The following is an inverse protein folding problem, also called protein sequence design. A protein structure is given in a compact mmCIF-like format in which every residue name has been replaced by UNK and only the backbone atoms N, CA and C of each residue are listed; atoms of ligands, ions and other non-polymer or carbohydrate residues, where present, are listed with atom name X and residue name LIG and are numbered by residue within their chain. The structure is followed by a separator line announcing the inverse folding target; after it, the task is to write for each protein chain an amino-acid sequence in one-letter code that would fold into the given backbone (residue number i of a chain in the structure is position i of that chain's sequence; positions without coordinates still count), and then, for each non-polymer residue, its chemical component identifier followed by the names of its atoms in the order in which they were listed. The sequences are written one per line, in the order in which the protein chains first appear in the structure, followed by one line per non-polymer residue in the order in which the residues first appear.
data_IF_955380316931
#
_entry.id   IF_955380316931
#
_cell.length_a   1.000
_cell.length_b   1.000
_cell.length_c   1.000
_cell.angle_alpha   90.00
_cell.angle_beta   90.00
_cell.angle_gamma   90.00
#
_symmetry.space_group_name_H-M   'P 1'
#
loop_
_entity.id
_entity.type
_entity.pdbx_description
1 polymer ?
#
# COMPACT_ATOMS: atom_id res chain seq x y z
N UNK A 1 9.61 -17.38 -4.58
CA UNK A 1 8.69 -16.09 -5.39
C UNK A 1 9.62 -14.93 -5.31
N UNK A 2 10.17 -14.83 -6.30
CA UNK A 2 11.32 -14.00 -6.46
C UNK A 2 10.57 -12.20 -7.25
N UNK A 3 10.99 -11.55 -6.11
CA UNK A 3 10.89 -10.03 -5.79
C UNK A 3 11.84 -9.47 -6.81
N UNK A 4 11.24 -9.20 -8.10
CA UNK A 4 12.17 -8.03 -8.61
C UNK A 4 11.96 -6.65 -8.78
N UNK A 5 12.26 -6.09 -7.84
CA UNK A 5 12.55 -4.71 -7.26
C UNK A 5 13.47 -4.39 -8.56
N UNK A 6 13.08 -3.74 -9.53
CA UNK A 6 13.76 -2.71 -10.32
C UNK A 6 13.99 -1.12 -9.72
N UNK A 7 14.86 -1.30 -9.42
CA UNK A 7 15.49 0.42 -9.34
C UNK A 7 15.36 0.69 -10.38
N UNK A 8 14.32 2.16 -10.78
CA UNK A 8 14.44 2.66 -12.42
C UNK A 8 15.23 4.06 -12.26
N UNK A 9 16.26 4.39 -11.45
CA UNK A 9 17.53 5.35 -11.24
C UNK A 9 18.77 4.94 -10.91
N UNK A 10 19.64 5.33 -12.33
CA UNK A 10 21.19 5.98 -12.14
C UNK A 10 21.38 6.55 -13.66
N UNK A 11 20.59 7.03 -14.37
CA UNK A 11 21.44 7.69 -15.32
C UNK A 11 20.35 9.32 -15.60
N UNK A 12 21.11 10.64 -15.75
CA UNK A 12 20.36 11.55 -15.83
C UNK A 12 20.61 12.07 -17.06
N UNK A 13 20.47 11.04 -18.01
CA UNK A 13 20.23 11.58 -19.83
C UNK A 13 18.61 10.94 -20.34
N UNK A 14 17.51 12.69 -20.38
CA UNK A 14 16.86 11.84 -21.33
C UNK A 14 16.08 11.04 -21.80
N UNK A 15 15.82 10.21 -20.18
CA UNK A 15 14.55 9.34 -20.23
C UNK A 15 13.44 10.27 -19.96
N UNK A 16 12.56 10.26 -21.42
CA UNK A 16 11.36 11.42 -20.92
C UNK A 16 10.71 10.55 -20.06
N UNK A 17 10.43 11.87 -18.70
CA UNK A 17 10.46 11.14 -17.49
C UNK A 17 8.86 10.15 -17.12
N UNK A 18 9.76 9.06 -17.35
CA UNK A 18 8.71 7.72 -17.66
C UNK A 18 7.30 8.37 -16.90
N UNK A 19 5.84 8.36 -16.98
CA UNK A 19 4.70 8.79 -16.63
C UNK A 19 4.60 7.41 -15.46
N UNK A 20 4.70 7.39 -14.42
CA UNK A 20 4.23 5.90 -13.78
C UNK A 20 2.92 6.19 -13.57
N UNK A 21 2.15 7.21 -13.64
CA UNK A 21 0.61 7.62 -13.86
C UNK A 21 -0.02 6.47 -14.61
N UNK A 22 0.63 6.72 -15.88
CA UNK A 22 0.19 5.66 -17.71
C UNK A 22 -0.42 4.40 -16.94
N UNK A 23 0.29 3.50 -15.77
CA UNK A 23 0.32 2.48 -16.12
C UNK A 23 -0.76 1.63 -15.20
N UNK A 24 -1.52 3.02 -14.59
CA UNK A 24 -2.47 3.18 -13.88
C UNK A 24 -3.83 2.71 -15.28
N UNK A 25 -3.58 3.26 -15.89
CA UNK A 25 -4.27 3.57 -17.41
C UNK A 25 -4.24 2.12 -17.61
N UNK A 26 -3.37 1.78 -17.93
CA UNK A 26 -3.56 0.07 -18.79
C UNK A 26 -3.55 -0.51 -17.91
N UNK A 27 -4.04 -1.13 -16.29
CA UNK A 27 -4.02 -1.87 -15.65
C UNK A 27 -3.95 -1.73 -14.16
N UNK A 28 -5.69 -1.34 -13.75
CA UNK A 28 -5.62 -0.43 -12.74
C UNK A 28 -5.01 -1.53 -11.73
N UNK A 29 -6.03 -2.68 -11.89
CA UNK A 29 -5.90 -3.66 -10.76
C UNK A 29 -4.14 -4.25 -10.56
N UNK A 30 -3.31 -4.22 -11.80
CA UNK A 30 -1.75 -4.39 -11.62
C UNK A 30 -1.17 -3.14 -10.87
N UNK A 31 -1.42 -2.37 -10.83
CA UNK A 31 -1.04 -1.07 -10.47
C UNK A 31 -1.53 -0.10 -10.06
N UNK A 32 -2.26 -0.42 -8.72
CA UNK A 32 -3.52 0.17 -8.45
C UNK A 32 -3.16 1.66 -7.42
N UNK A 33 -1.78 1.88 -6.96
CA UNK A 33 -1.63 2.73 -6.32
C UNK A 33 -0.18 3.75 -6.52
N UNK A 34 0.01 5.28 -7.25
CA UNK A 34 1.17 5.30 -7.29
C UNK A 34 1.58 6.61 -5.64
N UNK A 35 2.45 6.95 -4.97
CA UNK A 35 3.11 7.60 -4.24
C UNK A 35 4.58 8.68 -4.82
N UNK A 36 4.06 9.45 -5.05
CA UNK A 36 4.79 10.67 -5.77
C UNK A 36 4.60 11.51 -4.75
N UNK A 37 6.54 11.90 -4.60
CA UNK A 37 6.84 13.02 -3.40
C UNK A 37 7.40 14.04 -4.98
N UNK A 38 6.80 15.32 -4.32
CA UNK A 38 6.38 16.54 -4.75
C UNK A 38 7.39 17.64 -4.20
N UNK A 39 8.44 17.15 -3.40
CA UNK A 39 9.45 17.78 -2.72
C UNK A 39 10.51 18.33 -3.46
N UNK A 40 10.97 19.62 -3.55
CA UNK A 40 12.26 19.90 -4.22
C UNK A 40 13.82 19.96 -3.57
N UNK A 41 13.91 19.41 -2.44
CA UNK A 41 14.80 19.31 -1.40
C UNK A 41 15.67 18.11 -1.38
N UNK A 42 16.80 17.88 -1.59
CA UNK A 42 17.44 16.74 -1.78
C UNK A 42 17.58 15.76 -0.67
N UNK A 43 16.63 15.92 0.05
CA UNK A 43 17.20 14.95 1.31
C UNK A 43 16.00 14.19 1.78
N UNK A 44 14.90 14.10 1.52
CA UNK A 44 13.54 13.58 1.94
C UNK A 44 12.67 12.95 0.74
N UNK A 45 13.00 13.24 -0.19
CA UNK A 45 12.60 13.59 -1.63
C UNK A 45 12.51 12.49 -3.25
N UNK A 46 13.85 11.39 -2.66
CA UNK A 46 14.30 10.97 -3.63
C UNK A 46 13.56 9.63 -4.71
N UNK A 47 12.15 9.74 -4.30
CA UNK A 47 11.22 8.31 -4.48
C UNK A 47 10.21 8.78 -5.08
N UNK A 48 9.78 8.25 -6.58
CA UNK A 48 8.20 7.87 -6.21
C UNK A 48 8.12 6.31 -6.18
N UNK A 49 7.26 6.02 -5.65
CA UNK A 49 6.81 4.20 -5.50
C UNK A 49 5.59 3.83 -6.35
N UNK A 50 5.80 3.15 -7.09
CA UNK A 50 4.73 2.56 -8.12
C UNK A 50 4.34 1.37 -7.07
N UNK A 51 3.08 1.06 -7.02
CA UNK A 51 2.47 -0.37 -5.91
C UNK A 51 2.00 -1.68 -7.12
N UNK A 52 2.54 -2.25 -7.41
CA UNK A 52 2.45 -3.24 -8.29
C UNK A 52 2.04 -4.59 -7.97
N UNK A 53 1.48 -5.49 -8.65
CA UNK A 53 1.26 -6.90 -8.94
C UNK A 53 0.51 -7.09 -6.92
N UNK A 54 -0.43 -6.22 -6.60
CA UNK A 54 -0.94 -7.14 -5.19
C UNK A 54 -1.12 -8.43 -5.06
N UNK A 55 -1.18 -8.72 -4.03
CA UNK A 55 -1.17 -10.47 -4.06
C UNK A 55 -2.38 -10.88 -3.37
N UNK A 56 -3.08 -9.96 -2.46
CA UNK A 56 -4.28 -9.91 -1.67
C UNK A 56 -4.66 -8.38 -1.48
N UNK A 57 -5.86 -8.35 -0.90
CA UNK A 57 -6.49 -6.82 -0.36
C UNK A 57 -7.55 -7.18 0.52
N UNK A 58 -6.82 -6.78 1.90
CA UNK A 58 -8.28 -6.91 2.74
C UNK A 58 -8.86 -5.36 3.18
N UNK A 59 -10.51 -5.61 3.04
CA UNK A 59 -11.13 -4.43 3.14
C UNK A 59 -12.13 -4.60 3.99
N UNK A 60 -12.31 -3.50 5.08
CA UNK A 60 -13.52 -3.36 5.95
C UNK A 60 -14.31 -2.31 5.02
N UNK A 61 -15.72 -2.98 4.63
CA UNK A 61 -16.62 -2.31 4.31
C UNK A 61 -17.47 -1.21 4.97
N UNK A 62 -18.15 -0.55 4.44
CA UNK A 62 -19.02 0.28 5.48
C UNK A 62 -19.99 -0.40 5.85
N UNK A 63 -20.58 -1.96 5.77
CA UNK A 63 -21.71 -2.68 6.38
C UNK A 63 -20.78 -3.19 7.99
N UNK A 64 -19.36 -2.89 7.95
CA UNK A 64 -18.65 -3.60 9.15
C UNK A 64 -18.00 -4.72 9.03
N UNK A 65 -18.52 -5.37 7.36
CA UNK A 65 -18.06 -6.55 7.10
C UNK A 65 -16.53 -6.36 6.70
N UNK A 66 -15.76 -7.55 7.05
CA UNK A 66 -13.94 -7.60 6.54
C UNK A 66 -14.25 -8.33 5.71
N UNK A 67 -13.34 -8.47 4.18
CA UNK A 67 -13.66 -9.27 3.82
C UNK A 67 -12.03 -9.40 3.04
N UNK A 68 -11.25 -10.22 2.10
CA UNK A 68 -10.28 -10.67 2.01
C UNK A 68 -10.50 -11.18 0.22
N UNK A 69 -9.44 -10.78 -0.57
CA UNK A 69 -9.54 -11.15 -1.85
C UNK A 69 -9.03 -12.26 -2.45
N UNK A 70 -8.44 -13.31 -0.98
CA UNK A 70 -7.81 -14.24 -1.49
C UNK A 70 -8.67 -15.30 -0.12
N UNK A 71 -9.88 -15.84 -0.36
CA UNK A 71 -10.29 -16.74 0.44
C UNK A 71 -9.48 -17.89 1.18
N UNK A 72 -8.53 -17.98 0.68
CA UNK A 72 -7.07 -18.89 1.34
C UNK A 72 -7.11 -18.31 2.69
N UNK A 73 -7.05 -17.01 2.67
CA UNK A 73 -6.95 -16.48 4.05
C UNK A 73 -7.51 -15.75 5.15
N UNK A 74 -7.15 -16.43 6.22
CA UNK A 74 -8.15 -15.85 7.23
C UNK A 74 -8.34 -14.18 7.78
N UNK A 75 -9.24 -13.38 7.99
CA UNK A 75 -9.72 -12.55 8.10
C UNK A 75 -9.90 -12.70 10.36
N UNK A 76 -9.45 -12.10 10.97
CA UNK A 76 -9.76 -11.85 11.85
C UNK A 76 -11.35 -10.92 12.65
N UNK A 77 -11.49 -10.70 14.00
CA UNK A 77 -12.67 -10.07 14.14
C UNK A 77 -12.52 -8.39 13.81
N UNK A 78 -11.44 -7.89 13.86
CA UNK A 78 -11.49 -6.19 12.86
C UNK A 78 -9.85 -6.51 12.56
N UNK A 79 -10.17 -4.90 11.41
CA UNK A 79 -9.33 -4.55 10.62
C UNK A 79 -8.01 -4.79 10.66
N UNK A 80 -7.78 -4.05 12.02
CA UNK A 80 -6.24 -3.76 12.33
C UNK A 80 -5.71 -5.11 13.22
N UNK A 81 -6.62 -6.05 13.85
CA UNK A 81 -5.78 -7.51 14.48
C UNK A 81 -5.98 -7.98 13.03
N UNK A 82 -6.09 -8.42 11.72
CA UNK A 82 -6.11 -9.01 10.38
C UNK A 82 -4.60 -8.67 10.12
N UNK A 83 -4.39 -7.08 9.46
CA UNK A 83 -3.59 -6.23 9.28
C UNK A 83 -2.17 -6.81 9.93
N UNK A 84 -2.63 -6.69 11.15
CA UNK A 84 -1.30 -7.37 12.02
C UNK A 84 -1.24 -8.87 12.23
N UNK A 85 -2.01 -9.28 12.15
CA UNK A 85 -1.47 -11.22 11.79
C UNK A 85 -0.67 -11.36 10.66
N UNK A 86 -1.38 -10.72 9.66
CA UNK A 86 -1.08 -10.97 7.95
C UNK A 86 0.58 -10.12 8.08
N UNK A 87 0.66 -9.05 8.76
CA UNK A 87 2.07 -8.64 8.69
C UNK A 87 3.20 -9.56 9.17
N UNK A 88 2.70 -9.65 10.80
CA UNK A 88 3.83 -10.92 11.36
C UNK A 88 3.84 -12.33 10.64
N UNK A 89 3.17 -12.90 10.06
CA UNK A 89 3.29 -14.19 8.82
C UNK A 89 4.32 -13.68 7.78
N UNK A 90 4.17 -12.31 7.58
CA UNK A 90 4.98 -12.00 6.02
C UNK A 90 6.20 -11.42 6.62
N UNK A 91 6.47 -10.96 7.83
CA UNK A 91 7.74 -9.88 8.22
C UNK A 91 9.21 -10.81 7.92
N UNK A 92 9.70 -10.34 7.36
CA UNK A 92 11.33 -10.81 6.82
C UNK A 92 12.28 -10.27 7.32
N UNK A 93 13.38 -10.26 7.69
CA UNK A 93 14.18 -9.14 8.09
C UNK A 93 15.12 -8.99 7.44
N UNK A 94 15.73 -7.77 7.37
CA UNK A 94 16.12 -7.06 6.47
C UNK A 94 17.63 -7.31 6.58
N UNK A 95 18.40 -7.18 5.91
CA UNK A 95 19.98 -7.34 5.98
C UNK A 95 20.70 -6.31 6.16
N UNK A 96 21.37 -6.56 7.09
CA UNK A 96 21.95 -5.03 7.25
C UNK A 96 23.59 -5.30 6.14
N UNK A 97 23.09 -3.81 5.84
CA UNK A 97 24.39 -3.47 4.66
C UNK A 97 23.96 -2.85 3.61
N UNK A 98 22.47 -2.88 2.84
CA UNK A 98 22.57 -2.51 1.63
C UNK A 98 22.17 -1.08 1.80
N UNK A 99 22.46 -0.30 0.74
CA UNK A 99 21.46 0.90 0.38
C UNK A 99 20.29 1.00 0.40
N UNK A 100 19.10 1.06 1.63
CA UNK A 100 18.16 0.64 1.50
C UNK A 100 16.93 1.19 0.97
N UNK A 101 16.71 0.90 0.03
CA UNK A 101 15.66 1.25 -0.53
C UNK A 101 14.36 1.88 0.44
N UNK A 102 13.56 3.16 0.27
CA UNK A 102 12.26 3.30 1.57
C UNK A 102 10.80 1.96 1.76
N UNK A 103 11.04 1.34 0.74
CA UNK A 103 10.00 0.48 0.45
C UNK A 103 10.57 -0.70 -0.26
N UNK A 104 10.47 -2.02 0.04
CA UNK A 104 11.27 -3.47 -0.91
C UNK A 104 9.63 -4.01 -0.49
N UNK A 105 8.85 -4.02 -0.57
CA UNK A 105 7.46 -5.19 -0.62
C UNK A 105 6.88 -4.87 0.92
N UNK A 106 5.35 -5.21 0.85
CA UNK A 106 4.54 -5.14 2.11
C UNK A 106 3.19 -4.12 1.57
N UNK A 107 2.64 -3.65 2.78
CA UNK A 107 1.84 -3.13 2.43
C UNK A 107 1.39 -1.72 2.30
N UNK A 108 0.70 -1.80 1.04
CA UNK A 108 0.13 -0.35 1.19
C UNK A 108 -1.47 0.12 2.00
N UNK A 109 -1.66 0.94 2.53
CA UNK A 109 -3.17 1.08 3.61
C UNK A 109 -3.63 2.06 3.02
N UNK A 110 -4.30 2.16 2.89
CA UNK A 110 -5.55 3.29 2.65
C UNK A 110 -6.28 3.72 4.25
N UNK A 111 -6.35 4.15 5.22
CA UNK A 111 -7.17 4.41 6.01
C UNK A 111 -8.70 5.55 6.12
N UNK A 112 -9.73 5.22 5.98
CA UNK A 112 -10.30 6.55 5.52
C UNK A 112 -10.70 7.44 6.94
N UNK A 113 -11.23 8.11 7.08
CA UNK A 113 -11.35 8.83 8.50
C UNK A 113 -12.72 7.68 9.37
N UNK A 114 -13.15 6.93 8.96
CA UNK A 114 -14.06 6.55 9.79
C UNK A 114 -13.77 5.01 10.51
N UNK A 115 -12.37 5.17 9.91
CA UNK A 115 -11.56 4.22 10.87
C UNK A 115 -11.33 4.40 12.01
N UNK A 116 -11.95 5.88 12.64
CA UNK A 116 -11.37 5.96 13.93
C UNK A 116 -12.73 5.46 14.59
N UNK A 117 -13.83 4.92 14.40
CA UNK A 117 -14.63 4.34 15.18
C UNK A 117 -14.05 2.79 15.80
N UNK A 118 -13.31 2.11 14.67
CA UNK A 118 -12.32 0.87 15.34
C UNK A 118 -11.43 0.84 16.25
N UNK A 119 -11.17 2.17 16.46
CA UNK A 119 -10.18 2.84 17.07
C UNK A 119 -10.34 3.09 18.40
N UNK A 120 -11.25 4.14 18.59
CA UNK A 120 -12.44 4.52 19.59
C UNK A 120 -13.52 4.43 19.49
N UNK A 121 -13.87 3.02 20.34
CA UNK A 121 -15.47 2.53 20.08
C UNK A 121 -16.72 3.59 20.43
N UNK A 122 -16.40 4.80 21.90
CA UNK A 122 -16.85 5.55 21.74
C UNK A 122 -17.30 6.59 21.29
N UNK A 123 -16.66 6.85 19.97
CA UNK A 123 -17.17 7.66 18.93
C UNK A 123 -18.33 7.01 17.93
N UNK A 124 -19.37 7.93 17.43
CA UNK A 124 -20.28 7.38 16.94
C UNK A 124 -20.05 8.37 15.70
N UNK A 125 -19.67 8.21 13.92
CA UNK A 125 -19.68 9.10 13.37
C UNK A 125 -21.21 9.28 12.43
N UNK A 126 -21.83 10.16 11.93
CA UNK A 126 -22.80 9.97 11.31
C UNK A 126 -22.59 8.93 9.65
N UNK A 127 -23.95 8.34 9.23
CA UNK A 127 -23.86 7.18 8.37
C UNK A 127 -23.57 8.15 7.09
N UNK A 128 -22.40 7.32 6.47
CA UNK A 128 -22.64 8.29 5.13
C UNK A 128 -23.21 7.38 4.35
N UNK A 129 -24.19 8.57 3.26
CA UNK A 129 -24.77 8.11 2.91
C UNK A 129 -24.13 7.67 1.19
N UNK A 130 -24.37 6.57 0.44
CA UNK A 130 -24.28 6.14 -0.86
C UNK A 130 -25.02 7.03 -1.59
N UNK A 131 -23.75 8.01 -2.59
CA UNK A 131 -24.35 8.98 -3.22
C UNK A 131 -24.18 8.61 -4.78
#
# INVERSE_FOLDING_TARGET
MSFKTRLLTDNTAEIDALDLASFNQLNSLRYPYLLKSSASRQNNTQFDILIACPQYTITLNSDRSLSCSDDSLSVESNFFQTLEKHYQNNKTEIASGEKMLPFSGGWFVYLSYEMVEEIEPCLTLPELKDE
#
